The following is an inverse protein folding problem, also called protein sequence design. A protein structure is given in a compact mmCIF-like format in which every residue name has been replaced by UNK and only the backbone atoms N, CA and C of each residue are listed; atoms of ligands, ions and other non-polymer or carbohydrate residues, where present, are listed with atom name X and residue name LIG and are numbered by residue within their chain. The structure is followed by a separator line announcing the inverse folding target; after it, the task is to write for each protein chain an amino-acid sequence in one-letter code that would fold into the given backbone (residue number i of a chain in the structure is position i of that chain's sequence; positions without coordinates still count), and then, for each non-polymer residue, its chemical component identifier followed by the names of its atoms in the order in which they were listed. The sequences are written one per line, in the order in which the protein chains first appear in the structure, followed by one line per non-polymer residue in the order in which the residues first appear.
data_IF_986426676809
#
_entry.id   IF_986426676809
#
_cell.length_a   1.000
_cell.length_b   1.000
_cell.length_c   1.000
_cell.angle_alpha   90.00
_cell.angle_beta   90.00
_cell.angle_gamma   90.00
#
_symmetry.space_group_name_H-M   'P 1'
#
loop_
_entity.id
_entity.type
_entity.pdbx_description
1 polymer ?
#
# COMPACT_ATOMS: atom_id res chain seq x y z
N UNK A 1 10.71 20.07 -1.73
CA UNK A 1 9.35 19.11 -2.46
C UNK A 1 9.27 17.84 -1.56
N UNK A 2 8.27 17.14 -0.90
CA UNK A 2 7.55 16.69 -0.41
C UNK A 2 6.83 15.41 -1.62
N UNK A 3 7.52 14.09 -2.00
CA UNK A 3 7.64 13.13 -3.27
C UNK A 3 5.82 12.82 -2.75
N UNK A 4 4.86 13.49 -4.26
CA UNK A 4 3.58 12.56 -4.02
C UNK A 4 3.07 11.13 -4.01
N UNK A 5 4.32 10.48 -4.53
CA UNK A 5 4.75 9.10 -4.56
C UNK A 5 5.84 8.67 -3.46
N UNK A 6 5.31 7.79 -2.65
CA UNK A 6 6.55 7.30 -1.51
C UNK A 6 6.17 5.94 -1.75
N UNK A 7 7.29 5.28 -1.72
CA UNK A 7 7.64 3.65 -1.30
C UNK A 7 7.67 3.21 0.14
N UNK A 8 7.07 2.78 0.88
CA UNK A 8 7.33 1.88 2.10
C UNK A 8 7.05 0.51 1.99
N UNK A 9 7.07 -0.19 1.08
CA UNK A 9 7.06 -1.55 0.86
C UNK A 9 8.53 -2.26 1.47
N UNK A 10 9.32 -1.56 1.57
CA UNK A 10 10.62 -2.25 1.92
C UNK A 10 10.50 -2.76 3.27
N UNK A 11 9.31 -2.18 4.11
CA UNK A 11 9.57 -2.72 5.78
C UNK A 11 8.73 -3.93 5.82
N UNK A 12 7.72 -3.92 5.01
CA UNK A 12 7.04 -5.22 4.74
C UNK A 12 7.66 -6.35 4.41
N UNK A 13 8.75 -6.16 3.41
CA UNK A 13 9.25 -7.29 3.06
C UNK A 13 10.62 -7.90 3.87
N UNK A 14 10.72 -6.89 4.85
CA UNK A 14 12.19 -7.63 6.10
C UNK A 14 11.11 -8.51 6.54
N UNK A 15 9.94 -8.84 6.39
CA UNK A 15 9.07 -9.91 7.07
C UNK A 15 9.66 -11.36 6.80
N UNK A 16 10.26 -11.57 5.46
CA UNK A 16 10.57 -12.34 4.78
C UNK A 16 12.24 -12.92 4.88
N UNK A 17 12.78 -11.97 5.78
CA UNK A 17 14.21 -12.42 6.41
C UNK A 17 14.35 -13.05 8.10
N UNK A 18 13.20 -13.09 8.37
CA UNK A 18 12.33 -14.05 9.82
C UNK A 18 12.08 -15.29 9.42
N UNK A 19 11.39 -15.63 10.64
CA UNK A 19 10.65 -16.99 10.47
C UNK A 19 9.43 -16.67 10.68
N UNK A 20 8.54 -17.62 10.20
CA UNK A 20 7.44 -17.67 9.92
C UNK A 20 6.35 -17.25 10.88
N UNK A 21 7.09 -18.00 12.56
CA UNK A 21 6.77 -17.74 13.78
C UNK A 21 6.54 -16.43 14.08
N UNK A 22 7.99 -15.55 13.42
CA UNK A 22 7.62 -14.34 13.61
C UNK A 22 7.05 -12.86 12.98
N UNK A 23 6.33 -13.62 11.93
CA UNK A 23 5.47 -12.95 10.90
C UNK A 23 4.68 -11.89 11.69
N UNK A 24 4.09 -12.42 12.40
CA UNK A 24 3.00 -11.57 13.40
C UNK A 24 3.60 -10.25 14.19
N UNK A 25 4.83 -10.84 15.00
CA UNK A 25 5.44 -9.81 15.59
C UNK A 25 6.00 -8.74 14.32
N UNK A 26 6.85 -9.02 13.08
CA UNK A 26 7.18 -8.36 12.59
C UNK A 26 5.73 -7.26 11.87
N UNK A 27 4.87 -8.01 11.70
CA UNK A 27 3.89 -7.15 11.40
C UNK A 27 3.27 -6.53 12.73
N UNK A 28 3.03 -6.23 13.63
CA UNK A 28 2.81 -5.78 14.73
C UNK A 28 4.00 -4.72 14.67
N UNK A 29 5.03 -4.74 14.16
CA UNK A 29 6.37 -3.29 14.22
C UNK A 29 6.31 -2.81 13.49
N UNK A 30 5.61 -3.06 11.89
CA UNK A 30 5.27 -2.58 11.16
C UNK A 30 4.20 -1.28 11.01
N UNK A 31 3.10 -2.11 11.40
CA UNK A 31 1.87 -1.54 11.47
C UNK A 31 1.94 -0.45 12.54
N UNK A 32 2.59 -0.37 13.77
CA UNK A 32 3.22 0.23 14.64
C UNK A 32 4.04 1.44 14.34
N UNK A 33 5.05 1.15 13.34
CA UNK A 33 5.93 2.41 12.29
C UNK A 33 5.54 3.27 11.50
N UNK A 34 4.19 2.55 11.13
CA UNK A 34 2.63 3.56 10.10
C UNK A 34 1.78 4.02 11.40
N UNK A 35 1.86 3.48 12.78
CA UNK A 35 0.16 3.45 13.58
C UNK A 35 -1.04 4.29 12.99
N UNK A 36 -0.67 5.75 12.42
CA UNK A 36 -1.94 6.64 11.81
C UNK A 36 -2.55 6.13 10.45
N UNK A 37 -1.56 5.38 9.73
CA UNK A 37 -2.13 4.70 8.51
C UNK A 37 -2.60 3.91 8.38
N UNK A 38 -2.07 2.81 9.28
CA UNK A 38 -2.85 1.85 9.37
C UNK A 38 -3.84 1.71 10.43
N UNK A 39 -4.03 2.37 11.46
CA UNK A 39 -5.25 2.99 11.97
C UNK A 39 -6.42 2.88 11.03
N UNK A 40 -6.03 4.19 10.40
CA UNK A 40 -6.88 4.70 9.72
C UNK A 40 -7.25 3.44 8.25
N UNK A 41 -6.72 2.59 7.88
CA UNK A 41 -6.75 1.55 7.31
C UNK A 41 -7.45 0.56 7.50
N UNK A 42 -7.38 -0.21 9.17
CA UNK A 42 -7.84 -0.99 9.65
C UNK A 42 -9.59 -0.74 10.24
N UNK A 43 -9.53 0.71 10.52
CA UNK A 43 -10.88 1.51 10.86
C UNK A 43 -11.73 1.31 9.72
N UNK A 44 -11.39 1.75 8.26
CA UNK A 44 -11.93 1.62 6.76
C UNK A 44 -12.48 0.29 6.64
N UNK A 45 -11.83 -0.43 7.00
CA UNK A 45 -11.56 -1.86 6.64
C UNK A 45 -12.43 -2.67 7.55
N UNK A 46 -12.98 -2.26 8.63
CA UNK A 46 -13.58 -2.91 9.76
C UNK A 46 -13.14 -3.92 10.23
N UNK A 47 -11.67 -4.17 10.43
CA UNK A 47 -11.30 -5.10 10.92
C UNK A 47 -10.38 -5.16 12.31
N UNK A 48 -11.16 -6.56 12.88
CA UNK A 48 -10.65 -6.93 14.05
C UNK A 48 -8.99 -7.17 14.36
N UNK A 49 -8.70 -7.10 15.79
CA UNK A 49 -7.40 -7.54 16.33
C UNK A 49 -7.38 -9.07 15.69
N UNK A 50 -7.86 -10.23 15.67
CA UNK A 50 -8.39 -11.68 15.65
C UNK A 50 -8.36 -11.32 14.19
N UNK A 51 -8.99 -10.89 13.31
CA UNK A 51 -8.90 -11.28 11.95
C UNK A 51 -7.82 -10.97 11.30
N UNK A 52 -7.40 -9.74 11.97
CA UNK A 52 -5.90 -9.21 11.48
C UNK A 52 -4.90 -10.04 11.59
N UNK A 53 -4.60 -10.71 12.70
CA UNK A 53 -3.67 -11.82 12.90
C UNK A 53 -4.15 -13.07 12.29
N UNK A 54 -5.49 -13.60 11.65
CA UNK A 54 -6.00 -14.68 10.93
C UNK A 54 -4.85 -14.65 9.75
N UNK A 55 -5.38 -13.03 8.91
CA UNK A 55 -5.39 -12.65 7.42
C UNK A 55 -3.90 -12.48 7.74
N UNK A 56 -2.95 -12.58 8.30
CA UNK A 56 -1.06 -12.94 8.22
C UNK A 56 -0.82 -13.99 8.24
N UNK A 57 -1.30 -14.73 9.14
CA UNK A 57 -1.13 -16.26 9.45
C UNK A 57 -1.50 -17.22 8.03
N UNK A 58 -2.02 -16.45 6.81
CA UNK A 58 -2.73 -16.85 5.93
C UNK A 58 -1.38 -16.58 4.85
N UNK A 59 -0.71 -15.49 5.02
CA UNK A 59 0.88 -15.31 4.12
C UNK A 59 1.67 -16.54 3.98
N UNK A 60 1.78 -16.89 2.60
CA UNK A 60 2.83 -17.82 2.51
C UNK A 60 4.33 -16.93 1.77
N UNK A 61 5.38 -17.44 2.47
CA UNK A 61 6.54 -17.07 2.03
C UNK A 61 6.71 -17.14 0.17
N UNK A 62 6.54 -18.29 -0.37
CA UNK A 62 6.59 -18.27 -1.85
C UNK A 62 5.49 -17.41 -2.38
N UNK A 63 4.20 -16.85 -1.71
CA UNK A 63 3.76 -15.59 -2.01
C UNK A 63 4.38 -14.36 -2.02
N UNK A 64 4.94 -13.93 -0.56
CA UNK A 64 5.39 -13.06 -0.93
C UNK A 64 6.91 -12.89 -1.25
N UNK A 65 7.50 -13.90 -1.46
CA UNK A 65 8.74 -13.57 -2.18
C UNK A 65 8.72 -13.16 -3.53
N UNK A 66 7.43 -14.18 -4.18
CA UNK A 66 7.27 -13.53 -5.93
C UNK A 66 6.89 -12.44 -5.75
N UNK A 67 6.19 -11.69 -4.99
CA UNK A 67 5.82 -10.51 -4.81
C UNK A 67 7.00 -9.49 -4.78
N UNK A 68 7.41 -9.53 -3.80
CA UNK A 68 8.68 -8.43 -3.92
C UNK A 68 9.36 -8.75 -4.91
N UNK A 69 10.31 -9.90 -5.55
CA UNK A 69 10.51 -9.98 -6.99
C UNK A 69 10.01 -9.28 -7.91
N UNK A 70 8.59 -9.19 -8.34
CA UNK A 70 7.99 -8.91 -9.19
C UNK A 70 8.25 -6.90 -9.06
N UNK A 71 7.92 -6.61 -7.38
CA UNK A 71 7.76 -5.22 -7.21
C UNK A 71 9.28 -4.64 -7.98
N UNK A 72 10.79 -5.30 -7.44
CA UNK A 72 11.76 -5.35 -7.22
C UNK A 72 12.06 -5.45 -8.64
N UNK A 73 11.71 -5.79 -9.82
CA UNK A 73 11.96 -5.78 -11.37
C UNK A 73 10.79 -4.63 -11.97
N UNK A 74 9.75 -4.65 -11.07
CA UNK A 74 8.10 -3.09 -12.23
C UNK A 74 8.31 -2.24 -11.53
N UNK A 75 8.69 -2.51 -10.06
CA UNK A 75 8.22 -1.15 -9.07
C UNK A 75 8.53 0.28 -9.04
N UNK A 76 10.36 -0.12 -10.09
CA UNK A 76 10.37 1.21 -10.45
C UNK A 76 9.67 2.50 -11.79
N UNK A 77 9.46 1.83 -12.66
CA UNK A 77 8.63 1.99 -13.57
C UNK A 77 7.37 2.13 -12.87
N UNK A 78 6.50 1.04 -12.35
CA UNK A 78 5.17 1.42 -11.99
C UNK A 78 5.39 2.86 -11.10
N UNK A 79 6.11 3.40 -9.97
CA UNK A 79 6.05 4.38 -9.00
C UNK A 79 6.31 5.67 -10.70
N UNK A 80 7.41 5.76 -11.41
CA UNK A 80 7.63 6.48 -12.44
C UNK A 80 6.27 6.85 -13.08
N UNK A 81 5.87 6.01 -13.30
CA UNK A 81 4.96 5.99 -14.17
C UNK A 81 3.42 6.63 -13.62
N UNK A 82 3.13 6.61 -12.09
CA UNK A 82 2.41 6.73 -11.40
C UNK A 82 2.42 8.20 -10.89
N UNK A 83 3.43 8.70 -10.70
CA UNK A 83 3.92 9.82 -10.85
C UNK A 83 3.58 11.09 -11.95
N UNK A 84 4.32 10.50 -13.09
CA UNK A 84 4.05 11.07 -14.57
C UNK A 84 2.74 11.43 -14.81
N UNK A 85 1.32 10.40 -14.85
CA UNK A 85 0.03 10.36 -14.25
C UNK A 85 -0.04 11.43 -13.65
N UNK A 86 0.21 11.44 -12.13
CA UNK A 86 -0.56 12.81 -11.27
C UNK A 86 0.31 13.58 -11.36
N UNK A 87 1.12 14.07 -12.21
CA UNK A 87 1.89 15.51 -12.34
C UNK A 87 1.39 16.02 -14.32
N UNK A 88 1.51 15.18 -15.20
CA UNK A 88 1.34 15.27 -16.20
C UNK A 88 -0.62 15.58 -16.52
N UNK A 89 -1.21 15.14 -16.00
CA UNK A 89 -2.41 15.54 -15.93
C UNK A 89 -2.24 16.66 -15.04
N UNK A 90 -2.52 17.82 -15.06
CA UNK A 90 -2.87 18.90 -14.19
C UNK A 90 -4.26 18.41 -13.90
N UNK A 91 -4.36 16.88 -13.66
CA UNK A 91 -6.27 17.06 -13.12
C UNK A 91 -6.08 17.51 -12.30
N UNK A 92 -7.84 18.50 -12.96
CA UNK A 92 -8.38 19.54 -11.63
C UNK A 92 -8.87 18.51 -10.72
N UNK A 93 -8.45 17.77 -9.71
CA UNK A 93 -8.53 16.84 -8.82
C UNK A 93 -9.41 17.70 -7.72
N UNK A 94 -10.65 17.21 -7.57
CA UNK A 94 -11.62 18.40 -6.92
C UNK A 94 -11.05 18.03 -5.68
N UNK A 95 -10.16 16.96 -5.12
CA UNK A 95 -9.51 18.06 -3.65
C UNK A 95 -8.39 18.92 -3.90
N UNK A 96 -9.19 19.65 -4.00
CA UNK A 96 -8.76 21.46 -3.51
C UNK A 96 -7.89 21.97 -2.51
N UNK A 97 -6.59 21.29 -3.41
CA UNK A 97 -5.45 21.90 -2.19
C UNK A 97 -5.51 21.23 -1.40
N UNK A 98 -5.87 19.81 -0.74
CA UNK A 98 -5.76 18.85 0.18
C UNK A 98 -4.57 18.12 -0.29
N UNK A 99 -3.60 18.03 0.50
CA UNK A 99 -2.06 17.45 0.85
C UNK A 99 -2.20 15.44 0.42
N UNK A 100 -2.43 15.36 -0.93
CA UNK A 100 -2.50 13.73 -0.88
C UNK A 100 -1.13 13.55 -1.22
N UNK A 101 -1.05 12.03 -0.64
CA UNK A 101 0.14 11.42 -0.79
C UNK A 101 -0.28 9.68 -1.77
N UNK A 102 0.41 8.91 -2.10
CA UNK A 102 0.10 7.79 -2.28
C UNK A 102 1.30 6.93 -1.49
N UNK A 103 0.82 6.12 -1.47
CA UNK A 103 1.59 4.81 -0.47
C UNK A 103 1.46 3.30 -1.17
N UNK A 104 2.79 3.03 -1.26
CA UNK A 104 2.99 2.07 -2.15
C UNK A 104 3.69 0.80 -0.52
N UNK A 105 2.83 0.10 -0.11
CA UNK A 105 2.98 -0.14 1.02
C UNK A 105 2.11 -1.82 0.98
N UNK A 106 2.91 -2.76 1.98
CA UNK A 106 1.97 -4.21 1.67
C UNK A 106 1.00 -3.96 2.93
N UNK A 107 -0.28 -4.54 2.24
CA UNK A 107 -1.18 -4.57 3.12
C UNK A 107 -1.79 -5.99 3.67
N UNK A 108 -2.85 -6.26 3.75
CA UNK A 108 -3.72 -7.54 4.28
C UNK A 108 -4.34 -8.49 2.97
N UNK A 109 -4.00 -7.86 1.61
CA UNK A 109 -4.40 -8.00 0.46
C UNK A 109 -5.75 -8.14 0.46
N UNK A 110 -6.67 -6.76 0.90
CA UNK A 110 -8.26 -6.78 0.89
C UNK A 110 -8.51 -6.30 -0.61
N UNK A 111 -7.88 -4.90 -0.07
CA UNK A 111 -8.27 -3.33 -1.10
C UNK A 111 -6.95 -3.21 -1.86
N UNK A 112 -7.16 -3.34 -3.04
CA UNK A 112 -5.96 -2.64 -4.21
C UNK A 112 -5.56 -1.26 -3.47
N UNK A 113 -6.63 -0.14 -3.68
CA UNK A 113 -5.96 1.26 -3.30
C UNK A 113 -7.20 1.31 -2.48
N UNK A 114 -6.84 2.11 -1.15
CA UNK A 114 -8.12 2.97 0.02
C UNK A 114 -7.82 4.39 -0.09
N UNK A 115 -8.21 4.91 -0.05
CA UNK A 115 -8.20 6.35 0.15
C UNK A 115 -8.79 6.43 1.87
N UNK A 116 -7.45 7.05 2.76
CA UNK A 116 -7.41 7.45 4.09
C UNK A 116 -7.48 8.44 4.70
N UNK A 117 -8.10 9.20 5.65
CA UNK A 117 -7.79 10.35 5.74
C UNK A 117 -6.94 10.44 7.31
N UNK A 118 -6.21 10.76 7.14
CA UNK A 118 -4.57 11.04 8.39
C UNK A 118 -4.53 12.21 8.29
N UNK A 119 -5.22 12.93 9.69
CA UNK A 119 -4.85 14.13 10.14
C UNK A 119 -5.67 15.27 9.28
N UNK A 120 -4.90 16.06 7.88
CA UNK A 120 -5.86 16.66 7.62
C UNK A 120 -5.44 16.58 6.43
N UNK A 121 -4.24 15.34 5.94
CA UNK A 121 -4.39 15.04 3.95
C UNK A 121 -4.85 13.57 3.93
N UNK A 122 -5.17 13.50 2.66
CA UNK A 122 -5.84 12.23 2.31
C UNK A 122 -4.47 11.29 1.68
N UNK A 123 -4.25 9.76 2.29
CA UNK A 123 -3.20 9.05 2.29
C UNK A 123 -3.96 7.76 1.21
N UNK A 124 -3.61 7.48 -0.05
CA UNK A 124 -4.14 6.87 -0.79
C UNK A 124 -3.07 5.59 -0.54
N UNK A 125 -3.38 4.79 -0.02
CA UNK A 125 -2.96 3.40 0.57
C UNK A 125 -2.91 2.31 -0.23
N UNK A 126 -1.87 2.05 -1.15
CA UNK A 126 -1.99 1.18 -2.29
C UNK A 126 -0.93 -0.10 -1.71
N UNK A 127 -2.23 -0.96 -1.80
CA UNK A 127 -1.48 -2.57 -1.22
C UNK A 127 -0.97 -3.41 -2.00
N UNK A 128 0.12 -3.45 -2.39
CA UNK A 128 0.83 -4.53 -2.94
C UNK A 128 0.23 -5.75 -3.17
N UNK A 129 -0.25 -6.21 -1.99
CA UNK A 129 -0.67 -7.44 -2.07
C UNK A 129 -1.75 -7.81 -2.46
N UNK A 130 -2.68 -7.17 -2.13
CA UNK A 130 -4.03 -6.99 -3.22
C UNK A 130 -3.88 -6.82 -4.67
N UNK A 131 -3.16 -6.17 -4.90
CA UNK A 131 -2.40 -6.26 -6.70
C UNK A 131 -1.92 -7.26 -6.86
N UNK A 132 -1.13 -7.39 -6.52
CA UNK A 132 -0.30 -8.77 -6.62
C UNK A 132 -1.43 -10.15 -6.50
N UNK A 133 -1.74 -10.35 -5.79
CA UNK A 133 -3.24 -11.44 -5.33
C UNK A 133 -4.41 -11.38 -7.39
N UNK A 134 -4.13 -10.11 -7.58
CA UNK A 134 -5.01 -9.88 -8.76
C UNK A 134 -4.46 -9.69 -9.82
N UNK A 135 -3.28 -9.70 -10.17
CA UNK A 135 -2.25 -10.06 -11.21
C UNK A 135 -2.12 -8.69 -12.15
N UNK A 136 -2.28 -7.26 -11.18
CA UNK A 136 -2.83 -6.30 -11.63
C UNK A 136 -1.48 -5.20 -11.03
N UNK A 137 -0.47 -5.47 -10.68
CA UNK A 137 0.79 -4.70 -10.60
C UNK A 137 1.00 -3.69 -11.07
N UNK A 138 0.64 -3.64 -12.76
CA UNK A 138 1.36 -3.09 -13.42
C UNK A 138 0.16 -1.88 -14.30
N UNK A 139 -1.07 -2.17 -13.65
CA UNK A 139 -2.24 -1.33 -13.88
C UNK A 139 -2.28 -0.52 -12.24
N UNK A 140 -1.35 -0.40 -11.71
CA UNK A 140 -1.61 0.22 -10.39
C UNK A 140 -1.67 1.75 -10.81
N UNK A 141 -0.94 2.05 -11.90
CA UNK A 141 -0.59 3.88 -12.14
C UNK A 141 -2.19 4.48 -12.38
N UNK A 142 -2.52 3.79 -13.22
CA UNK A 142 -4.28 4.06 -13.94
C UNK A 142 -5.05 3.69 -12.33
N UNK A 143 -4.98 2.38 -11.74
CA UNK A 143 -6.31 2.58 -10.56
C UNK A 143 -6.35 3.44 -9.36
N UNK A 144 -4.70 3.96 -9.05
CA UNK A 144 -5.04 5.05 -8.42
C UNK A 144 -5.61 6.29 -9.04
N UNK A 145 -5.22 6.71 -10.71
CA UNK A 145 -5.55 7.83 -10.79
C UNK A 145 -7.34 7.94 -10.92
N UNK A 146 -7.66 6.34 -10.96
CA UNK A 146 -8.92 6.77 -11.21
C UNK A 146 -9.90 6.62 -9.70
N UNK A 147 -9.37 6.18 -8.67
CA UNK A 147 -9.53 6.42 -7.19
C UNK A 147 -9.77 8.13 -6.79
N UNK A 148 -8.53 8.87 -7.69
CA UNK A 148 -8.43 10.23 -7.23
C UNK A 148 -9.26 11.20 -8.08
N UNK A 149 -9.78 10.83 -8.76
CA UNK A 149 -10.99 11.50 -9.52
C UNK A 149 -12.41 11.24 -9.16
N UNK A 150 -12.39 9.87 -8.07
CA UNK A 150 -14.50 9.90 -7.51
C UNK A 150 -14.64 10.46 -6.53
#
# INVERSE_FOLDING_TARGET
MRSIVQDKSNLFFKMLERDKTQWWDHWVFYTQTFKEIFDAYKKLLQIDPEDEKELVSRFTRPELDKLKQSWEERGGEVKLKTLKLLTAEDVELKLEKSWFVVYFMGGLGLETVSELLVGEGHVFFTDLLAFYRQEKLEQIPEIVLKRLEK
#
